data_IF_120013849344
#
_entry.id   IF_120013849344
#
_cell.length_a   1.000
_cell.length_b   1.000
_cell.length_c   1.000
_cell.angle_alpha   90.00
_cell.angle_beta   90.00
_cell.angle_gamma   90.00
#
_symmetry.space_group_name_H-M   'P 1'
#
loop_
_entity.id
_entity.type
_entity.pdbx_description
1 polymer ?
#
# COMPACT_ATOMS: atom_id res chain seq x y z
N UNK A 1 10.41 15.91 -53.45
CA UNK A 1 9.60 17.13 -52.88
C UNK A 1 8.19 16.63 -53.42
N UNK A 2 7.45 16.90 -51.85
CA UNK A 2 7.25 17.24 -50.85
C UNK A 2 5.97 16.80 -50.32
N UNK A 3 6.05 16.52 -49.03
CA UNK A 3 5.47 16.82 -47.85
C UNK A 3 3.44 17.46 -47.96
N UNK A 4 2.42 17.24 -47.50
CA UNK A 4 2.34 16.85 -45.85
C UNK A 4 0.80 16.64 -45.71
N UNK A 5 0.62 15.62 -44.86
CA UNK A 5 -0.42 15.96 -43.52
C UNK A 5 -1.50 16.22 -43.83
N UNK A 6 -1.97 15.50 -42.71
CA UNK A 6 -2.50 15.30 -41.76
C UNK A 6 -3.81 14.15 -41.25
N UNK A 7 -2.80 12.77 -40.57
CA UNK A 7 -3.39 12.36 -39.88
C UNK A 7 -5.18 12.24 -39.37
N UNK A 8 -5.39 10.84 -39.38
CA UNK A 8 -6.94 9.82 -38.64
C UNK A 8 -6.89 10.42 -37.62
N UNK A 9 -8.13 10.40 -36.97
CA UNK A 9 -8.98 10.80 -35.75
C UNK A 9 -8.17 9.51 -34.95
N UNK A 10 -6.96 9.89 -34.46
CA UNK A 10 -5.95 9.55 -33.41
C UNK A 10 -7.52 9.47 -32.21
N UNK A 11 -7.94 8.23 -31.87
CA UNK A 11 -9.15 7.69 -31.24
C UNK A 11 -8.46 7.51 -29.60
N UNK A 12 -8.81 8.44 -28.74
CA UNK A 12 -8.66 8.64 -27.25
C UNK A 12 -7.92 7.26 -26.57
N UNK A 13 -6.82 7.12 -26.81
CA UNK A 13 -5.72 6.02 -26.23
C UNK A 13 -5.35 6.87 -24.96
N UNK A 14 -6.01 8.06 -24.42
CA UNK A 14 -5.63 8.53 -23.44
C UNK A 14 -6.89 8.85 -22.36
N UNK A 15 -6.71 7.81 -21.51
CA UNK A 15 -7.58 7.54 -20.30
C UNK A 15 -7.47 6.59 -19.41
N UNK A 16 -6.93 5.37 -20.00
CA UNK A 16 -6.88 3.84 -19.54
C UNK A 16 -6.08 3.74 -18.61
N UNK A 17 -4.77 4.38 -19.11
CA UNK A 17 -3.67 4.13 -18.74
C UNK A 17 -3.19 5.30 -17.32
N UNK A 18 -3.80 6.09 -16.93
CA UNK A 18 -3.43 7.05 -15.55
C UNK A 18 -4.05 6.25 -14.61
N UNK A 19 -4.90 5.48 -15.00
CA UNK A 19 -5.99 4.63 -13.92
C UNK A 19 -4.92 3.09 -13.81
N UNK A 20 -4.12 2.65 -14.09
CA UNK A 20 -3.68 1.40 -14.01
C UNK A 20 -3.13 1.89 -12.20
N UNK A 21 -4.30 1.68 -11.82
CA UNK A 21 -4.26 1.84 -10.17
C UNK A 21 -3.38 1.88 -9.48
N UNK A 22 -3.16 2.49 -8.97
CA UNK A 22 -3.14 2.85 -6.78
C UNK A 22 -3.75 2.10 -6.42
N UNK A 23 -4.57 0.97 -6.79
CA UNK A 23 -4.44 -0.31 -6.31
C UNK A 23 -4.00 -1.10 -5.15
N UNK A 24 -2.51 -0.71 -5.60
CA UNK A 24 -1.52 -1.72 -4.70
C UNK A 24 -1.75 -0.88 -3.03
N UNK A 25 -2.22 0.03 -2.89
CA UNK A 25 -2.73 0.70 -1.43
C UNK A 25 -3.93 0.14 -0.59
N UNK A 26 -4.19 -0.02 0.60
CA UNK A 26 -5.15 -0.22 0.63
C UNK A 26 -5.54 0.36 1.82
N UNK A 27 -6.41 0.86 2.50
CA UNK A 27 -7.29 1.50 3.59
C UNK A 27 -7.31 0.53 4.89
N UNK A 28 -6.90 1.34 6.11
CA UNK A 28 -6.90 1.00 6.98
C UNK A 28 -8.04 0.51 7.81
N UNK A 29 -9.22 0.72 7.05
CA UNK A 29 -11.09 0.71 7.15
C UNK A 29 -10.74 -1.26 6.79
N UNK A 30 -10.29 -1.58 5.84
CA UNK A 30 -10.13 -3.07 5.09
C UNK A 30 -9.18 -4.19 5.69
N UNK A 31 -8.69 -3.30 6.62
CA UNK A 31 -7.44 -4.27 7.47
C UNK A 31 -8.15 -4.80 8.66
N UNK A 32 -8.16 -6.09 8.60
CA UNK A 32 -7.98 -6.80 9.74
C UNK A 32 -7.68 -6.94 10.75
N UNK A 33 -6.48 -5.87 10.75
CA UNK A 33 -5.84 -5.53 11.87
C UNK A 33 -6.11 -4.39 12.62
N UNK A 34 -7.15 -3.37 12.22
CA UNK A 34 -7.88 -2.27 12.48
C UNK A 34 -8.70 -2.76 14.05
N UNK A 35 -8.59 -2.28 14.93
CA UNK A 35 -9.24 -2.42 15.66
C UNK A 35 -10.51 -1.28 15.62
N UNK A 36 -11.53 -2.00 16.83
CA UNK A 36 -12.42 -0.72 17.20
C UNK A 36 -12.30 0.60 17.63
N UNK A 37 -11.72 0.19 18.37
CA UNK A 37 -10.92 1.62 18.72
C UNK A 37 -10.27 2.23 18.12
N UNK A 38 -10.09 2.15 16.50
CA UNK A 38 -9.00 3.09 15.87
C UNK A 38 -8.01 3.03 16.22
N UNK A 39 -7.17 1.56 16.93
CA UNK A 39 -5.70 1.28 17.08
C UNK A 39 -5.46 0.06 16.35
N UNK A 40 -4.00 0.47 15.99
CA UNK A 40 -3.37 -0.55 14.84
C UNK A 40 -2.93 -2.11 15.93
N UNK A 41 -3.81 -2.95 15.39
CA UNK A 41 -2.96 -4.61 16.37
C UNK A 41 -1.70 -4.93 15.85
N UNK A 42 -1.78 -4.63 14.51
CA UNK A 42 -0.15 -5.01 14.46
C UNK A 42 0.93 -4.16 14.77
N UNK A 43 0.83 -2.86 14.89
CA UNK A 43 1.56 -1.99 16.00
C UNK A 43 1.88 -2.06 17.40
N UNK A 44 0.61 -2.11 18.13
CA UNK A 44 0.51 -2.82 19.32
C UNK A 44 1.27 -4.08 19.22
N UNK A 45 1.43 -5.15 18.91
CA UNK A 45 2.01 -6.32 19.11
C UNK A 45 3.58 -6.08 18.12
N UNK A 46 3.75 -4.77 17.77
CA UNK A 46 5.12 -4.56 17.31
C UNK A 46 5.86 -5.40 16.32
N UNK A 47 4.63 -5.94 15.48
CA UNK A 47 4.84 -6.26 14.24
C UNK A 47 5.31 -5.00 13.32
N UNK A 48 4.64 -3.85 13.47
CA UNK A 48 5.28 -2.49 12.53
C UNK A 48 6.70 -1.58 13.95
N UNK A 49 7.69 -1.88 13.68
CA UNK A 49 9.00 -1.19 14.54
C UNK A 49 8.28 -0.15 13.98
N UNK A 50 8.27 0.85 13.36
CA UNK A 50 8.09 1.85 12.58
C UNK A 50 6.95 2.84 13.19
N UNK A 51 6.26 2.45 14.11
CA UNK A 51 5.49 2.93 14.76
C UNK A 51 5.28 2.35 16.19
N UNK A 52 4.45 3.08 16.98
CA UNK A 52 4.45 3.13 18.05
C UNK A 52 3.01 2.90 18.33
N UNK A 53 3.35 1.67 20.41
CA UNK A 53 2.22 0.82 19.97
C UNK A 53 0.66 1.04 20.00
N UNK A 54 0.64 2.30 20.21
CA UNK A 54 -0.57 3.34 20.54
C UNK A 54 -0.95 3.77 19.01
N UNK A 55 -0.53 3.44 18.22
CA UNK A 55 -0.79 4.11 16.71
C UNK A 55 -2.05 3.86 16.10
N UNK A 56 -2.66 5.30 15.47
CA UNK A 56 -4.34 4.86 15.23
C UNK A 56 -3.88 5.39 13.92
N UNK A 57 -3.87 4.56 12.76
CA UNK A 57 -3.88 5.09 11.66
C UNK A 57 -5.38 6.14 11.22
N UNK A 58 -5.40 6.82 10.66
CA UNK A 58 -6.81 7.31 9.30
C UNK A 58 -6.93 5.79 8.64
N UNK A 59 -8.63 5.76 9.04
CA UNK A 59 -9.13 4.46 8.59
C UNK A 59 -9.74 4.87 6.82
N UNK A 60 -9.37 5.61 6.51
CA UNK A 60 -9.47 6.09 4.93
C UNK A 60 -8.36 6.30 3.78
N UNK A 61 -7.40 6.79 4.42
CA UNK A 61 -6.20 6.97 4.04
C UNK A 61 -5.74 5.67 3.48
N UNK A 62 -5.59 5.27 1.81
CA UNK A 62 -4.89 4.07 1.47
C UNK A 62 -3.44 4.21 1.88
N UNK A 63 -2.76 3.33 1.85
CA UNK A 63 -1.26 2.95 1.94
C UNK A 63 -0.61 2.01 1.77
N UNK A 64 0.69 1.74 1.89
CA UNK A 64 1.14 0.12 1.55
C UNK A 64 1.91 -0.21 3.23
N UNK A 65 1.32 -1.01 3.51
CA UNK A 65 1.54 -1.21 5.09
C UNK A 65 1.74 -2.72 5.41
N UNK A 66 3.22 -3.20 5.68
CA UNK A 66 3.90 -4.83 5.83
C UNK A 66 2.62 -5.30 6.72
N UNK A 67 2.41 -4.50 7.83
CA UNK A 67 1.16 -5.55 8.92
C UNK A 67 -0.39 -5.64 8.55
N UNK A 68 -0.40 -4.85 7.25
CA UNK A 68 -1.88 -5.51 6.47
C UNK A 68 -2.59 -6.74 6.57
N UNK A 69 -3.80 -7.04 6.76
CA UNK A 69 -4.41 -7.81 7.20
C UNK A 69 -5.58 -8.10 6.00
N UNK A 70 -5.82 -8.75 4.95
CA UNK A 70 -6.90 -8.76 3.78
C UNK A 70 -7.79 -9.26 5.25
N UNK A 71 -8.90 -8.05 4.61
CA UNK A 71 -10.42 -9.01 4.86
C UNK A 71 -10.80 -10.09 3.91
N UNK A 72 -12.32 -11.21 4.09
CA UNK A 72 -12.54 -11.61 3.45
C UNK A 72 -12.83 -11.27 2.17
N UNK A 73 -13.08 -10.02 2.19
CA UNK A 73 -13.81 -9.17 0.66
C UNK A 73 -12.50 -8.96 -0.03
N UNK A 74 -11.67 -9.15 0.39
CA UNK A 74 -10.32 -8.51 -0.41
C UNK A 74 -9.76 -9.44 -1.54
N UNK A 75 -9.74 -9.18 -2.37
CA UNK A 75 -9.47 -9.95 -3.76
C UNK A 75 -8.27 -10.57 -4.06
N UNK A 76 -7.18 -9.97 -3.06
CA UNK A 76 -5.81 -9.98 -2.61
C UNK A 76 -5.33 -10.30 -1.70
N UNK A 77 -5.87 -12.04 -0.84
CA UNK A 77 -5.21 -12.54 0.37
C UNK A 77 -4.18 -12.63 0.73
N UNK A 78 -3.31 -11.67 0.06
CA UNK A 78 -1.96 -11.92 0.61
C UNK A 78 -1.91 -10.64 1.68
N UNK A 79 -1.14 -11.21 2.39
CA UNK A 79 -0.40 -10.57 3.65
C UNK A 79 0.38 -9.28 3.10
N UNK A 80 0.42 -8.09 3.95
CA UNK A 80 1.44 -6.86 3.57
C UNK A 80 2.74 -7.13 3.34
N UNK A 81 3.38 -8.05 3.77
CA UNK A 81 4.57 -8.04 3.54
C UNK A 81 4.58 -9.27 2.79
N UNK A 82 3.92 -9.73 1.91
CA UNK A 82 3.94 -10.42 0.90
C UNK A 82 3.80 -9.89 -0.26
N UNK A 83 2.61 -9.02 0.05
CA UNK A 83 1.97 -8.39 -1.07
C UNK A 83 3.07 -7.14 -1.26
N UNK A 84 3.97 -6.03 -0.80
CA UNK A 84 4.91 -5.16 -0.57
C UNK A 84 6.23 -5.48 -0.27
N UNK A 85 7.22 -6.43 -0.99
CA UNK A 85 8.28 -6.83 -0.56
C UNK A 85 9.18 -6.04 -0.44
N UNK A 86 9.17 -5.15 -1.43
CA UNK A 86 10.29 -4.23 -1.07
C UNK A 86 9.97 -3.09 0.03
N UNK A 87 8.80 -2.91 0.36
CA UNK A 87 8.55 -2.21 1.38
C UNK A 87 9.37 -2.91 2.81
N UNK A 88 8.88 -4.17 2.94
CA UNK A 88 9.07 -5.09 4.26
C UNK A 88 10.69 -5.08 3.47
N UNK A 89 11.39 -5.26 2.71
CA UNK A 89 12.97 -5.42 2.72
C UNK A 89 12.97 -3.72 3.44
N UNK A 90 12.96 -2.77 3.20
CA UNK A 90 13.59 -1.59 3.10
C UNK A 90 13.01 -1.20 5.01
N UNK A 91 11.69 -1.85 5.41
CA UNK A 91 11.70 -1.43 6.62
C UNK A 91 12.64 -2.41 7.53
N UNK A 92 12.76 -4.13 7.20
CA UNK A 92 13.66 -4.39 7.94
C UNK A 92 15.47 -4.14 8.04
N UNK A 93 15.79 -3.34 6.52
CA UNK A 93 16.80 -2.35 6.76
C UNK A 93 17.34 -1.82 7.66
N UNK A 94 16.01 -0.98 7.95
CA UNK A 94 15.94 0.25 9.14
C UNK A 94 16.13 -0.12 9.94
N UNK A 95 15.19 -1.11 10.50
CA UNK A 95 15.40 -2.07 11.87
C UNK A 95 16.75 -2.61 12.40
N UNK A 96 17.42 -3.07 11.59
CA UNK A 96 19.13 -3.68 11.72
C UNK A 96 19.73 -2.66 11.92
N UNK A 97 19.83 -1.24 11.35
CA UNK A 97 20.40 -0.16 11.59
C UNK A 97 20.27 0.79 13.14
N UNK A 98 19.03 0.19 13.37
CA UNK A 98 18.53 1.15 14.40
C UNK A 98 18.65 0.18 16.00
N UNK A 99 19.51 -1.24 15.94
CA UNK A 99 19.72 -2.19 17.07
C UNK A 99 21.13 -1.84 18.13
N UNK A 100 20.89 -1.10 19.06
CA UNK A 100 22.19 -1.52 19.59
C UNK A 100 23.30 -2.54 19.80
N UNK A 101 24.56 -2.18 19.34
CA UNK A 101 25.35 -3.96 19.63
C UNK A 101 25.68 -3.95 20.89
#
# INVERSE_FOLDING_TARGET
>A
NDSEGTREPQSAANDSDARFLDTDRRQCSDCLALEYDGQCAAARRRELPQHAPWFAPDPETPRRCIGYRPGPDDPDQRLGRERWPNLYRRLSSLTEMEAPR
#
